data_IF_036864934114
#
_entry.id   IF_036864934114
#
_cell.length_a   1.000
_cell.length_b   1.000
_cell.length_c   1.000
_cell.angle_alpha   90.00
_cell.angle_beta   90.00
_cell.angle_gamma   90.00
#
_symmetry.space_group_name_H-M   'P 1'
#
loop_
_entity.id
_entity.type
_entity.pdbx_description
1 polymer ?
#
# COMPACT_ATOMS: atom_id res chain seq x y z
N UNK A 1 -21.40 3.73 44.59
CA UNK A 1 -22.27 3.35 43.95
C UNK A 1 -22.36 2.96 42.82
N UNK A 2 -21.68 1.47 43.00
CA UNK A 2 -21.57 0.40 41.57
C UNK A 2 -22.82 -0.40 40.57
N UNK A 3 -23.43 -0.39 39.74
CA UNK A 3 -23.52 -1.55 39.61
C UNK A 3 -23.40 -1.68 37.65
N UNK A 4 -21.95 -2.61 37.64
CA UNK A 4 -22.45 -3.29 36.91
C UNK A 4 -23.49 -4.34 36.92
N UNK A 5 -24.06 -4.97 35.31
CA UNK A 5 -25.20 -5.93 34.95
C UNK A 5 -24.89 -5.82 33.47
N UNK A 6 -23.87 -6.18 32.41
CA UNK A 6 -23.57 -7.04 32.13
C UNK A 6 -24.56 -8.30 30.52
N UNK A 7 -24.02 -8.45 29.38
CA UNK A 7 -25.09 -9.48 28.65
C UNK A 7 -26.34 -9.20 27.80
N UNK A 8 -26.01 -8.66 26.52
CA UNK A 8 -26.27 -9.63 25.76
C UNK A 8 -25.04 -9.75 24.22
N UNK A 9 -25.06 -10.89 24.45
CA UNK A 9 -24.05 -11.35 23.45
C UNK A 9 -23.49 -10.79 22.35
N UNK A 10 -22.34 -10.76 22.69
CA UNK A 10 -21.49 -10.30 20.87
C UNK A 10 -21.69 -10.83 20.14
N UNK A 11 -22.45 -10.68 18.98
CA UNK A 11 -22.66 -11.24 17.63
C UNK A 11 -21.04 -11.18 17.12
N UNK A 12 -19.97 -12.17 17.03
CA UNK A 12 -19.10 -12.32 16.20
C UNK A 12 -19.06 -10.81 15.17
N UNK A 13 -18.06 -9.96 15.65
CA UNK A 13 -17.75 -8.72 14.70
C UNK A 13 -17.51 -10.13 12.84
N UNK A 14 -18.53 -9.56 12.42
CA UNK A 14 -19.16 -10.34 10.60
C UNK A 14 -17.29 -10.08 10.04
N UNK A 15 -16.36 -9.11 10.61
CA UNK A 15 -15.03 -9.43 9.90
C UNK A 15 -13.96 -10.04 10.96
N UNK A 16 -14.70 -10.86 11.80
CA UNK A 16 -13.59 -11.65 12.64
C UNK A 16 -12.68 -12.78 12.05
N UNK A 17 -14.29 -13.45 11.37
CA UNK A 17 -13.39 -14.75 10.24
C UNK A 17 -12.50 -14.10 9.13
N UNK A 18 -12.86 -13.23 8.33
CA UNK A 18 -12.44 -12.70 7.57
C UNK A 18 -10.53 -12.28 8.05
N UNK A 19 -10.64 -11.78 8.90
CA UNK A 19 -9.19 -11.59 10.02
C UNK A 19 -8.65 -12.72 10.13
N UNK A 20 -9.47 -13.65 10.76
CA UNK A 20 -9.19 -15.05 11.12
C UNK A 20 -8.39 -15.84 10.13
N UNK A 21 -9.22 -16.24 8.85
CA UNK A 21 -8.90 -16.20 7.36
C UNK A 21 -7.18 -16.19 6.57
N UNK A 22 -6.99 -14.64 6.66
CA UNK A 22 -6.15 -13.83 6.24
C UNK A 22 -4.98 -14.13 7.11
N UNK A 23 -5.31 -14.20 8.68
CA UNK A 23 -4.01 -14.31 9.47
C UNK A 23 -3.66 -16.16 9.35
N UNK A 24 -4.59 -16.59 9.01
CA UNK A 24 -4.30 -18.65 8.64
C UNK A 24 -3.50 -18.61 7.53
N UNK A 25 -3.51 -17.41 6.37
CA UNK A 25 -3.22 -17.66 5.17
C UNK A 25 -1.29 -16.82 4.94
N UNK A 26 -1.70 -15.80 6.10
CA UNK A 26 0.27 -15.26 6.42
C UNK A 26 0.58 -15.95 7.31
N UNK A 27 0.27 -16.87 7.82
CA UNK A 27 0.72 -17.61 8.84
C UNK A 27 1.37 -19.08 8.27
N UNK A 28 0.76 -19.49 7.49
CA UNK A 28 1.21 -20.52 6.31
C UNK A 28 2.01 -19.72 5.38
N UNK A 29 2.27 -18.59 4.81
CA UNK A 29 3.28 -17.71 4.40
C UNK A 29 4.24 -17.69 5.20
N UNK A 30 4.47 -17.21 6.80
CA UNK A 30 5.62 -17.39 7.55
C UNK A 30 5.79 -18.49 7.76
N UNK A 31 5.85 -19.56 7.71
CA UNK A 31 5.81 -20.53 7.83
C UNK A 31 7.02 -21.62 6.66
N UNK A 32 6.33 -21.04 5.55
CA UNK A 32 6.84 -21.01 4.29
C UNK A 32 7.88 -20.88 4.13
N UNK A 33 8.37 -19.46 4.43
CA UNK A 33 9.01 -18.37 4.33
C UNK A 33 10.57 -19.05 5.07
N UNK A 34 10.23 -19.31 6.39
CA UNK A 34 11.19 -19.61 7.22
C UNK A 34 11.53 -21.26 7.07
N UNK A 35 10.85 -22.36 6.59
CA UNK A 35 10.81 -23.58 6.17
C UNK A 35 10.41 -24.63 6.97
N UNK A 36 9.41 -23.85 7.30
CA UNK A 36 8.67 -24.89 8.88
C UNK A 36 7.96 -26.04 8.82
N UNK A 37 7.17 -26.45 7.40
CA UNK A 37 6.98 -27.46 6.87
C UNK A 37 7.87 -28.46 6.51
N UNK A 38 6.78 -29.74 6.51
CA UNK A 38 7.05 -30.86 6.39
C UNK A 38 7.43 -31.22 4.99
N UNK A 39 7.63 -30.09 4.40
CA UNK A 39 8.45 -29.88 2.85
C UNK A 39 10.09 -29.73 2.95
N UNK A 40 10.57 -29.50 4.41
CA UNK A 40 11.74 -29.14 4.46
C UNK A 40 12.68 -30.01 4.78
N UNK A 41 12.51 -31.35 4.95
CA UNK A 41 13.60 -31.93 5.45
C UNK A 41 15.33 -31.60 5.35
N UNK A 42 15.23 -30.76 4.63
CA UNK A 42 16.56 -30.60 3.39
C UNK A 42 16.89 -29.28 4.48
N UNK A 43 15.73 -28.22 4.38
CA UNK A 43 16.13 -26.48 4.61
C UNK A 43 16.08 -25.89 6.11
N UNK A 44 16.25 -26.80 7.60
CA UNK A 44 15.77 -26.63 8.02
C UNK A 44 16.94 -24.73 8.43
N UNK A 45 16.40 -23.90 8.88
CA UNK A 45 17.12 -22.84 9.56
C UNK A 45 17.40 -21.93 9.08
N UNK A 46 17.28 -21.26 7.37
CA UNK A 46 17.46 -20.35 7.05
C UNK A 46 15.83 -20.07 6.01
N UNK A 47 15.95 -18.50 6.07
CA UNK A 47 14.60 -18.13 5.41
C UNK A 47 15.55 -18.37 4.04
N UNK A 48 14.16 -19.26 2.99
CA UNK A 48 14.69 -19.60 1.81
C UNK A 48 15.04 -18.88 0.62
N UNK A 49 14.73 -17.23 0.92
CA UNK A 49 15.77 -16.44 -0.03
C UNK A 49 17.00 -15.76 0.28
N UNK A 50 17.69 -16.93 1.35
CA UNK A 50 18.39 -16.55 1.71
C UNK A 50 20.05 -17.55 0.45
N UNK A 51 19.17 -18.46 -0.21
CA UNK A 51 20.01 -19.76 -1.02
C UNK A 51 19.61 -18.99 -2.50
N UNK A 52 18.91 -18.33 -2.46
CA UNK A 52 18.81 -17.22 -4.05
C UNK A 52 19.60 -16.37 -4.66
N UNK A 53 20.75 -16.13 -3.05
CA UNK A 53 21.39 -14.50 -3.21
C UNK A 53 20.74 -13.17 -3.90
N UNK A 54 19.32 -13.38 -3.33
CA UNK A 54 18.24 -12.09 -3.76
C UNK A 54 18.32 -11.61 -2.85
N UNK A 55 19.13 -10.37 -2.51
CA UNK A 55 19.07 -9.33 -1.16
C UNK A 55 17.76 -8.93 -1.07
N UNK A 56 17.39 -8.34 -1.84
CA UNK A 56 15.91 -7.83 -1.49
C UNK A 56 14.73 -8.48 -1.51
N UNK A 57 14.89 -9.78 -1.60
CA UNK A 57 13.62 -10.65 -1.45
C UNK A 57 13.76 -10.81 -0.19
N UNK A 58 15.27 -11.33 0.43
CA UNK A 58 15.75 -11.98 1.93
C UNK A 58 15.25 -10.55 2.89
N UNK A 59 15.96 -9.64 2.41
CA UNK A 59 15.51 -7.98 3.39
C UNK A 59 13.74 -8.06 3.34
N UNK A 60 12.59 -8.14 2.46
CA UNK A 60 11.41 -8.01 1.87
C UNK A 60 10.82 -9.21 3.27
N UNK A 61 11.07 -10.64 2.90
CA UNK A 61 10.89 -11.37 3.70
C UNK A 61 10.81 -10.98 4.94
N UNK A 62 12.41 -10.71 5.65
CA UNK A 62 12.69 -10.11 7.42
C UNK A 62 11.69 -9.41 7.82
N UNK A 63 11.48 -7.95 6.84
CA UNK A 63 10.33 -7.04 7.32
C UNK A 63 9.12 -7.52 7.38
N UNK A 64 8.57 -8.06 6.33
CA UNK A 64 7.26 -9.02 6.46
C UNK A 64 7.45 -9.79 7.63
N UNK A 65 8.09 -10.88 8.23
CA UNK A 65 8.66 -11.67 9.52
C UNK A 65 8.40 -10.64 10.53
N UNK A 66 9.17 -9.37 10.44
CA UNK A 66 9.14 -8.50 11.83
C UNK A 66 7.41 -7.87 11.90
N UNK A 67 6.56 -7.26 10.83
CA UNK A 67 5.42 -7.12 11.16
C UNK A 67 4.33 -7.72 11.43
N UNK A 68 4.89 -9.26 10.48
CA UNK A 68 3.74 -10.38 11.05
C UNK A 68 3.70 -11.19 12.79
N UNK A 69 5.15 -11.02 13.29
CA UNK A 69 5.59 -11.58 14.57
C UNK A 69 4.40 -10.01 15.60
N UNK A 70 4.66 -8.94 14.87
CA UNK A 70 3.90 -7.91 15.72
C UNK A 70 2.81 -7.79 16.18
N UNK A 71 1.59 -8.57 15.16
CA UNK A 71 0.00 -8.95 14.98
C UNK A 71 -0.23 -9.99 15.21
N UNK A 72 0.55 -11.00 15.32
CA UNK A 72 0.62 -12.78 15.82
C UNK A 72 0.17 -12.99 16.99
N UNK A 73 -1.05 -12.62 17.64
CA UNK A 73 -1.35 -12.64 18.84
C UNK A 73 -0.87 -14.42 19.65
N UNK A 74 -0.16 -14.84 19.48
CA UNK A 74 0.29 -16.53 20.10
C UNK A 74 1.69 -16.59 19.61
N UNK A 75 2.56 -15.99 21.07
CA UNK A 75 3.55 -16.60 21.31
C UNK A 75 4.36 -18.25 20.98
N UNK A 76 3.21 -19.10 20.83
CA UNK A 76 3.32 -20.99 20.61
C UNK A 76 4.13 -20.51 18.97
N UNK A 77 3.09 -19.93 18.03
CA UNK A 77 3.30 -19.83 16.45
C UNK A 77 4.58 -19.27 16.16
N UNK A 78 5.48 -18.18 17.55
CA UNK A 78 6.29 -17.43 17.19
C UNK A 78 8.04 -18.36 17.73
N UNK A 79 7.71 -19.28 18.72
CA UNK A 79 8.69 -20.05 19.23
C UNK A 79 8.58 -21.69 17.93
N UNK A 80 7.43 -22.21 17.52
CA UNK A 80 7.70 -22.79 16.41
C UNK A 80 8.16 -22.83 15.32
N UNK A 81 8.50 -20.80 14.69
CA UNK A 81 8.66 -20.75 13.32
C UNK A 81 10.07 -19.87 13.72
N UNK A 82 10.51 -19.99 15.21
CA UNK A 82 11.40 -19.38 15.37
C UNK A 82 12.35 -18.11 14.15
N UNK A 83 11.18 -17.49 14.37
CA UNK A 83 10.98 -16.30 13.84
C UNK A 83 12.62 -14.70 13.84
N UNK A 84 12.72 -14.78 15.16
CA UNK A 84 13.68 -14.03 15.57
C UNK A 84 14.87 -14.78 15.25
N UNK A 85 15.52 -15.51 15.38
CA UNK A 85 16.77 -16.09 14.71
C UNK A 85 16.62 -16.32 13.27
N UNK A 86 15.78 -16.39 12.74
CA UNK A 86 15.68 -16.04 10.64
C UNK A 86 16.00 -14.24 10.82
N UNK A 87 15.38 -13.60 11.38
CA UNK A 87 15.07 -12.43 11.34
C UNK A 87 16.77 -12.28 11.78
N UNK A 88 17.46 -12.63 12.71
CA UNK A 88 19.13 -11.99 12.82
C UNK A 88 19.94 -13.02 12.15
N UNK A 89 19.87 -14.16 11.24
CA UNK A 89 20.43 -14.76 10.43
C UNK A 89 20.31 -14.03 9.33
N UNK A 90 19.02 -13.41 8.67
CA UNK A 90 19.01 -12.64 7.32
C UNK A 90 20.08 -11.72 7.52
N UNK A 91 19.85 -10.83 8.72
CA UNK A 91 20.64 -9.81 9.37
C UNK A 91 21.60 -9.70 8.94
N UNK A 92 22.79 -10.74 9.63
CA UNK A 92 23.84 -10.89 9.82
C UNK A 92 24.43 -11.99 8.24
N UNK A 93 23.87 -12.34 7.24
CA UNK A 93 23.77 -12.45 5.96
C UNK A 93 23.80 -11.11 5.34
N UNK A 94 22.70 -10.51 4.72
CA UNK A 94 22.67 -8.92 4.40
C UNK A 94 24.31 -8.06 5.06
N UNK A 95 24.82 -8.39 6.39
CA UNK A 95 26.00 -7.55 7.05
C UNK A 95 26.99 -8.18 5.85
N UNK A 96 27.20 -9.07 6.35
CA UNK A 96 28.36 -9.91 5.77
C UNK A 96 28.88 -9.78 4.14
N UNK A 97 27.71 -9.92 3.26
CA UNK A 97 27.75 -9.41 2.00
C UNK A 97 27.30 -8.35 1.37
N UNK A 98 27.73 -7.43 2.39
CA UNK A 98 27.81 -5.76 1.55
C UNK A 98 28.75 -5.57 0.62
N UNK A 99 28.17 -4.94 -1.00
CA UNK A 99 29.52 -4.92 -1.55
C UNK A 99 30.32 -3.51 -1.35
N UNK A 100 31.58 -3.52 -0.92
CA UNK A 100 32.10 -2.10 -0.95
C UNK A 100 32.36 -1.55 -2.03
N UNK A 101 32.03 -0.67 -2.52
CA UNK A 101 31.82 0.20 -3.19
C UNK A 101 33.27 1.11 -2.68
N UNK A 102 34.58 1.55 -3.52
CA UNK A 102 35.57 2.61 -3.49
C UNK A 102 35.67 2.59 -4.80
N UNK A 103 34.92 3.47 -5.17
CA UNK A 103 35.08 4.18 -7.04
C UNK A 103 36.09 5.18 -6.46
N UNK A 104 37.21 4.68 -6.53
CA UNK A 104 38.45 5.40 -6.79
C UNK A 104 38.82 6.28 -7.97
N UNK A 105 38.13 5.93 -8.93
CA UNK A 105 37.74 6.52 -10.63
C UNK A 105 37.53 7.65 -11.00
N UNK A 106 36.52 8.02 -10.28
CA UNK A 106 36.17 9.19 -10.05
C UNK A 106 35.88 10.09 -9.11
N UNK A 107 36.69 10.38 -8.42
CA UNK A 107 37.32 12.07 -7.29
C UNK A 107 36.49 12.78 -7.49
N UNK A 108 36.56 13.68 -9.17
CA UNK A 108 35.79 14.50 -9.31
C UNK A 108 34.20 14.58 -8.93
N UNK A 109 33.71 13.31 -9.23
CA UNK A 109 32.07 13.10 -8.92
C UNK A 109 31.83 13.82 -6.89
N UNK A 110 32.82 13.08 -6.32
CA UNK A 110 32.77 12.82 -4.96
C UNK A 110 33.50 14.25 -4.61
N UNK A 111 34.01 15.13 -4.98
CA UNK A 111 34.49 16.81 -4.46
C UNK A 111 33.11 17.80 -3.91
N UNK A 112 31.46 17.02 -4.68
CA UNK A 112 31.07 18.01 -4.74
C UNK A 112 29.89 17.87 -3.45
N UNK A 113 29.81 16.59 -3.50
CA UNK A 113 29.18 16.31 -1.55
C UNK A 113 29.77 16.38 -0.83
N UNK A 114 29.45 18.12 -0.14
CA UNK A 114 30.00 18.54 1.18
C UNK A 114 29.16 18.29 2.22
N UNK A 115 27.92 17.20 1.99
CA UNK A 115 27.12 17.64 2.66
C UNK A 115 27.19 16.14 4.00
N UNK A 116 28.30 15.34 4.12
CA UNK A 116 28.39 14.02 4.94
C UNK A 116 29.80 14.21 5.34
N UNK A 117 29.73 14.27 6.91
CA UNK A 117 31.08 14.67 7.80
C UNK A 117 31.80 13.51 8.15
N UNK A 118 32.06 12.08 7.35
CA UNK A 118 33.16 11.09 7.72
C UNK A 118 34.38 11.24 6.65
N UNK A 119 35.27 10.72 7.16
CA UNK A 119 36.56 10.41 6.41
C UNK A 119 36.64 9.16 5.64
N UNK A 120 37.05 8.95 4.58
CA UNK A 120 37.18 7.64 3.40
C UNK A 120 35.44 7.31 3.14
N UNK A 121 35.85 7.75 1.49
CA UNK A 121 35.37 7.40 0.37
C UNK A 121 34.28 6.36 0.38
N UNK A 122 33.97 5.24 1.23
CA UNK A 122 33.57 4.15 1.23
C UNK A 122 32.29 4.04 1.52
N UNK A 123 31.24 3.16 0.43
CA UNK A 123 29.87 3.32 -0.20
C UNK A 123 29.65 1.62 -0.11
N UNK A 124 28.06 1.51 0.88
CA UNK A 124 27.93 0.12 0.68
C UNK A 124 26.47 0.01 -0.12
N UNK A 125 26.59 -0.87 -0.77
CA UNK A 125 25.39 -1.69 -1.67
C UNK A 125 25.12 -3.21 -1.48
N UNK A 126 24.23 -3.48 -2.49
CA UNK A 126 23.69 -4.95 -2.75
C UNK A 126 22.97 -4.89 -4.60
N UNK A 127 23.75 -5.37 -4.88
CA UNK A 127 23.32 -6.11 -6.44
C UNK A 127 23.72 -4.51 -7.64
N UNK A 128 24.32 -3.76 -6.58
CA UNK A 128 24.41 -2.41 -7.66
C UNK A 128 23.62 -1.67 -7.78
N UNK A 129 21.68 -1.80 -7.28
CA UNK A 129 20.67 -1.15 -7.41
C UNK A 129 20.21 -0.52 -6.48
N UNK A 130 19.75 0.71 -6.60
CA UNK A 130 19.13 1.72 -5.72
C UNK A 130 18.03 1.25 -4.85
N UNK A 131 17.52 0.40 -5.72
CA UNK A 131 15.37 -0.10 -5.08
C UNK A 131 16.35 -1.39 -4.24
N UNK A 132 17.18 -2.25 -4.80
CA UNK A 132 17.41 -3.57 -3.66
C UNK A 132 18.56 -2.87 -2.62
N UNK A 133 19.35 -1.75 -2.31
CA UNK A 133 19.63 -1.34 -1.41
C UNK A 133 18.90 -0.51 -0.17
N UNK A 134 17.59 -0.27 -0.82
CA UNK A 134 16.78 0.75 -0.35
C UNK A 134 16.04 -0.28 0.68
N UNK A 135 15.78 -1.53 -0.25
CA UNK A 135 14.86 -2.66 0.18
C UNK A 135 15.56 -3.19 1.53
N UNK A 136 16.95 -3.26 1.73
CA UNK A 136 17.83 -3.50 2.62
C UNK A 136 17.62 -3.06 3.71
N UNK A 137 17.93 -1.47 3.37
CA UNK A 137 17.94 -0.72 4.72
C UNK A 137 16.62 -0.46 5.13
N UNK A 138 15.12 -0.60 5.19
CA UNK A 138 13.87 -0.31 5.24
C UNK A 138 14.12 -1.80 6.26
N UNK A 139 14.58 -2.62 5.77
CA UNK A 139 14.68 -4.26 6.57
C UNK A 139 15.50 -3.99 7.67
N UNK A 140 16.70 -3.36 7.85
CA UNK A 140 17.66 -2.65 8.98
C UNK A 140 16.50 -1.94 10.07
N UNK A 141 16.21 -1.08 9.17
CA UNK A 141 15.13 0.19 10.12
C UNK A 141 13.67 -0.39 10.71
N UNK A 142 13.30 -1.46 10.15
CA UNK A 142 11.97 -2.36 10.74
C UNK A 142 12.48 -3.01 12.14
N UNK A 143 13.97 -3.44 11.91
CA UNK A 143 14.54 -4.65 12.82
C UNK A 143 14.86 -3.82 13.97
N UNK A 144 15.69 -2.74 13.80
CA UNK A 144 16.33 -1.18 14.62
C UNK A 144 14.86 -0.91 15.37
N UNK A 145 14.04 -0.83 14.99
CA UNK A 145 12.62 -0.26 15.81
C UNK A 145 12.19 -1.57 16.54
N UNK A 146 12.19 -2.71 16.01
CA UNK A 146 11.72 -3.89 16.82
C UNK A 146 12.35 -3.95 17.97
N UNK A 147 13.50 -3.91 17.95
CA UNK A 147 15.05 -3.82 18.86
C UNK A 147 15.22 -2.87 19.45
N UNK A 148 14.78 -1.56 20.07
CA UNK A 148 15.27 -0.56 20.25
C UNK A 148 16.24 -0.26 21.08
N UNK A 149 15.92 -1.38 22.33
CA UNK A 149 16.60 -1.70 23.48
C UNK A 149 17.74 -2.59 23.58
N UNK A 150 17.62 -3.53 22.70
CA UNK A 150 18.22 -4.63 23.21
C UNK A 150 18.61 -5.21 21.80
N UNK A 151 20.00 -4.85 21.12
CA UNK A 151 20.38 -5.58 19.66
C UNK A 151 21.17 -6.87 20.04
N UNK A 152 20.79 -7.88 20.17
CA UNK A 152 22.08 -8.68 19.83
C UNK A 152 23.52 -8.75 19.56
N UNK A 153 24.35 -9.50 20.82
CA UNK A 153 25.65 -9.33 20.73
C UNK A 153 26.44 -9.20 19.17
N UNK A 154 25.82 -10.01 18.38
CA UNK A 154 26.19 -10.31 17.40
C UNK A 154 26.66 -9.18 15.84
N UNK A 155 25.77 -8.43 16.52
CA UNK A 155 26.07 -6.89 15.53
C UNK A 155 25.80 -5.69 16.20
N UNK A 156 27.10 -4.64 16.65
CA UNK A 156 26.60 -3.75 17.16
C UNK A 156 25.62 -2.97 16.41
N UNK A 157 25.18 -2.09 17.13
CA UNK A 157 24.11 -0.57 17.30
C UNK A 157 25.11 0.03 15.97
N UNK A 158 26.75 0.13 16.52
CA UNK A 158 27.55 1.33 15.90
C UNK A 158 27.78 1.08 14.32
N UNK A 159 27.80 -0.47 14.27
CA UNK A 159 28.36 -1.48 12.79
C UNK A 159 27.24 -1.33 11.68
N UNK A 160 25.49 -1.16 13.05
CA UNK A 160 24.51 -1.07 11.72
C UNK A 160 24.38 0.43 11.31
N UNK A 161 24.68 1.35 12.02
CA UNK A 161 24.81 2.93 12.19
C UNK A 161 25.57 3.08 10.66
N UNK A 162 26.98 2.80 11.02
CA UNK A 162 28.01 2.91 9.71
C UNK A 162 27.26 2.50 8.44
N UNK A 163 26.63 1.47 8.79
CA UNK A 163 26.10 0.87 7.21
C UNK A 163 25.04 1.18 6.81
N UNK A 164 24.17 1.88 7.85
CA UNK A 164 23.16 2.65 7.51
C UNK A 164 23.74 4.05 6.77
N UNK A 165 24.89 5.17 7.05
CA UNK A 165 25.39 6.28 6.85
C UNK A 165 25.95 6.12 5.56
N UNK A 166 26.75 4.79 5.53
CA UNK A 166 27.49 4.76 4.02
C UNK A 166 26.57 4.07 3.14
N UNK A 167 25.50 3.37 3.11
CA UNK A 167 24.72 3.20 2.14
C UNK A 167 23.68 4.24 1.47
N UNK A 168 23.24 5.19 2.14
CA UNK A 168 22.54 6.31 2.44
C UNK A 168 23.13 7.36 1.34
N UNK A 169 24.73 7.46 1.83
CA UNK A 169 25.29 8.35 0.78
C UNK A 169 25.40 7.68 -0.69
N UNK A 170 25.61 6.23 -0.28
CA UNK A 170 25.35 5.78 -1.86
C UNK A 170 24.39 6.05 -2.53
N UNK A 171 22.74 5.87 -1.98
CA UNK A 171 21.67 6.35 -2.41
C UNK A 171 21.88 7.60 -3.36
N UNK A 172 22.32 8.95 -2.81
CA UNK A 172 22.29 10.14 -2.62
C UNK A 172 23.18 10.14 -4.03
N UNK A 173 24.34 9.75 -4.05
CA UNK A 173 25.70 9.43 -5.39
C UNK A 173 25.08 9.45 -6.68
N UNK A 174 24.12 7.91 -6.48
CA UNK A 174 22.81 7.48 -7.26
C UNK A 174 22.24 8.32 -8.04
N UNK A 175 21.57 9.48 -7.33
CA UNK A 175 20.83 10.23 -7.99
C UNK A 175 21.42 11.61 -8.54
N UNK A 176 21.99 12.24 -8.01
CA UNK A 176 23.27 13.27 -8.11
C UNK A 176 23.53 13.27 -9.26
N UNK A 177 24.50 11.25 -9.45
CA UNK A 177 25.01 11.38 -10.77
C UNK A 177 24.26 11.04 -11.88
N UNK A 178 22.66 10.98 -11.86
CA UNK A 178 21.90 10.70 -12.95
C UNK A 178 21.39 11.72 -12.84
N UNK A 179 21.75 13.66 -12.21
CA UNK A 179 21.15 14.24 -12.92
C UNK A 179 22.14 14.54 -14.39
N UNK A 180 21.63 14.89 -15.48
CA UNK A 180 22.01 15.88 -16.66
C UNK A 180 23.17 16.53 -16.46
N UNK A 181 22.73 17.50 -15.70
CA UNK A 181 23.59 18.91 -15.48
C UNK A 181 25.40 18.17 -14.73
N UNK A 182 24.43 17.30 -14.26
CA UNK A 182 26.36 17.07 -13.04
C UNK A 182 26.60 15.92 -13.75
N UNK A 183 26.75 14.99 -14.59
CA UNK A 183 27.27 14.01 -15.03
C UNK A 183 26.38 13.38 -16.29
N UNK A 184 26.56 14.10 -17.49
CA UNK A 184 26.28 13.57 -19.22
C UNK A 184 26.77 12.20 -19.59
N UNK A 185 27.49 11.83 -18.81
CA UNK A 185 28.59 11.09 -19.33
C UNK A 185 27.93 9.10 -18.36
N UNK A 186 27.47 9.54 -17.23
CA UNK A 186 27.00 8.68 -16.13
C UNK A 186 25.51 8.34 -16.33
N UNK A 187 24.55 9.08 -17.60
CA UNK A 187 23.13 8.69 -17.44
C UNK A 187 23.17 6.85 -18.14
N UNK A 188 24.40 6.49 -18.77
CA UNK A 188 23.61 5.14 -19.29
C UNK A 188 23.97 3.65 -18.02
N UNK A 189 25.13 4.35 -17.30
CA UNK A 189 25.83 3.48 -16.56
C UNK A 189 24.51 3.24 -15.25
N UNK A 190 23.89 4.00 -15.12
CA UNK A 190 22.75 3.53 -13.88
C UNK A 190 21.60 4.31 -14.18
N UNK A 191 20.92 3.86 -15.10
CA UNK A 191 19.34 4.04 -15.06
C UNK A 191 18.73 4.23 -14.10
N UNK A 192 18.15 5.73 -13.36
CA UNK A 192 17.13 5.42 -12.04
C UNK A 192 15.59 5.66 -13.10
N UNK A 193 14.68 4.53 -12.62
CA UNK A 193 13.31 4.43 -12.57
C UNK A 193 12.65 5.41 -11.55
N UNK A 194 11.15 5.64 -12.10
CA UNK A 194 10.39 6.19 -10.99
C UNK A 194 10.26 5.06 -10.13
N UNK A 195 10.30 3.62 -10.20
CA UNK A 195 9.78 3.14 -8.69
C UNK A 195 11.73 3.07 -7.95
N UNK A 196 12.57 3.54 -8.30
CA UNK A 196 13.75 4.06 -7.67
C UNK A 196 13.35 4.91 -6.83
N UNK A 197 12.93 6.11 -7.21
CA UNK A 197 12.18 6.89 -6.28
C UNK A 197 10.98 6.84 -5.51
N UNK A 198 10.37 6.00 -5.85
CA UNK A 198 9.30 5.64 -4.70
C UNK A 198 10.15 5.08 -3.98
N UNK A 199 10.64 3.83 -4.03
CA UNK A 199 11.33 3.15 -2.89
C UNK A 199 12.48 3.68 -2.01
N UNK A 200 13.08 4.98 -2.50
CA UNK A 200 13.82 5.10 -1.46
C UNK A 200 12.87 6.74 -0.81
N UNK A 201 11.69 7.21 -1.07
CA UNK A 201 11.03 7.80 -0.84
C UNK A 201 10.34 7.09 0.73
N UNK A 202 10.05 5.83 0.15
CA UNK A 202 9.97 5.08 1.84
C UNK A 202 10.37 4.83 2.24
N UNK A 203 11.98 4.92 2.23
CA UNK A 203 12.94 4.64 3.26
C UNK A 203 12.75 5.77 3.93
N UNK A 204 13.27 6.89 3.67
CA UNK A 204 13.61 8.24 3.65
C UNK A 204 12.17 8.15 4.74
N UNK A 205 11.14 8.16 4.53
CA UNK A 205 10.09 8.44 5.41
C UNK A 205 9.95 7.02 6.98
N UNK A 206 10.70 5.78 6.62
CA UNK A 206 11.10 5.11 7.73
C UNK A 206 11.89 5.50 8.28
N UNK A 207 13.13 6.23 8.11
CA UNK A 207 14.29 6.76 8.67
C UNK A 207 13.62 8.13 9.45
N UNK A 208 12.80 8.83 8.95
CA UNK A 208 12.25 9.82 10.02
C UNK A 208 11.48 9.83 11.25
N UNK A 209 10.53 8.40 11.19
CA UNK A 209 10.04 7.76 11.96
C UNK A 209 11.69 7.09 13.41
N UNK A 210 12.06 6.74 12.78
CA UNK A 210 13.47 6.65 13.77
C UNK A 210 14.04 7.35 14.41
N UNK A 211 14.79 9.04 13.29
CA UNK A 211 15.25 9.70 13.90
C UNK A 211 14.99 10.78 14.89
N UNK A 212 13.17 10.51 15.35
CA UNK A 212 12.15 10.70 16.42
C UNK A 212 12.81 10.38 17.34
N UNK A 213 13.59 8.74 17.45
CA UNK A 213 13.80 8.02 18.71
C UNK A 213 15.51 7.86 18.79
N UNK A 214 16.13 8.16 18.11
CA UNK A 214 17.41 8.43 18.24
C UNK A 214 18.25 9.37 17.49
N UNK A 215 20.19 9.36 17.75
CA UNK A 215 21.27 9.65 17.38
C UNK A 215 21.09 10.16 15.88
N UNK A 216 20.66 9.88 15.17
CA UNK A 216 20.73 10.00 13.73
C UNK A 216 20.36 11.70 13.02
N UNK A 217 20.14 12.47 13.85
CA UNK A 217 19.43 13.28 13.44
C UNK A 217 20.32 14.75 12.75
N UNK A 218 21.46 14.01 12.26
CA UNK A 218 22.62 14.84 11.59
C UNK A 218 21.90 14.90 9.88
N UNK A 219 20.94 13.75 9.50
CA UNK A 219 20.65 13.82 8.35
C UNK A 219 18.98 14.83 8.28
N UNK A 220 18.75 15.24 9.21
CA UNK A 220 17.35 15.90 9.18
C UNK A 220 17.23 16.81 7.85
N UNK A 221 17.71 17.21 8.20
CA UNK A 221 18.02 18.51 7.10
C UNK A 221 18.47 18.47 5.60
N UNK A 222 19.38 17.02 5.39
CA UNK A 222 19.62 16.99 4.16
C UNK A 222 18.42 15.69 3.81
N UNK A 223 17.70 14.94 4.31
CA UNK A 223 16.28 14.18 4.05
C UNK A 223 14.81 14.75 3.57
N UNK A 224 14.81 15.90 4.37
CA UNK A 224 13.94 16.90 4.33
C UNK A 224 14.13 17.07 2.71
N UNK A 225 15.36 17.60 2.56
CA UNK A 225 14.99 18.58 1.18
C UNK A 225 15.09 16.99 0.32
N UNK A 226 15.85 16.00 0.67
CA UNK A 226 16.10 14.90 -0.65
C UNK A 226 14.23 14.04 -0.76
N UNK A 227 13.78 13.83 0.08
CA UNK A 227 12.11 13.21 -0.12
C UNK A 227 11.70 14.63 -0.74
N UNK A 228 11.84 16.12 -0.53
CA UNK A 228 11.19 17.15 -1.27
C UNK A 228 11.31 17.06 -2.75
N UNK A 229 12.39 16.51 -3.57
CA UNK A 229 13.35 16.72 -4.70
C UNK A 229 12.99 15.16 -5.15
N UNK A 230 12.54 14.34 -4.55
CA UNK A 230 12.13 13.20 -4.70
C UNK A 230 10.52 13.13 -5.16
N UNK A 231 10.12 13.94 -4.30
CA UNK A 231 8.57 13.75 -4.21
C UNK A 231 7.98 14.64 -5.92
N UNK A 232 9.35 15.57 -5.61
CA UNK A 232 9.18 17.15 -7.19
C UNK A 232 9.22 16.39 -8.26
N UNK A 233 10.38 15.11 -8.61
CA UNK A 233 10.46 14.38 -9.73
C UNK A 233 9.52 13.58 -9.72
N UNK A 234 8.49 12.75 -8.40
CA UNK A 234 7.44 11.86 -9.08
C UNK A 234 5.81 12.25 -9.60
N UNK A 235 5.78 13.62 -8.93
CA UNK A 235 4.80 14.57 -9.64
C UNK A 235 5.34 14.86 -11.48
N UNK A 236 6.29 15.35 -11.42
CA UNK A 236 6.59 15.63 -12.91
C UNK A 236 6.53 14.57 -13.85
N UNK A 237 7.34 13.20 -13.53
CA UNK A 237 6.93 12.28 -14.22
C UNK A 237 5.77 11.92 -14.56
N UNK A 238 4.68 11.75 -13.55
CA UNK A 238 3.31 11.01 -13.55
C UNK A 238 2.61 12.28 -14.95
N UNK A 239 2.45 10.79 -15.63
CA UNK A 239 1.29 11.08 -17.25
C UNK A 239 -0.11 11.09 -16.64
N UNK A 240 -0.80 12.84 -16.65
CA UNK A 240 -1.72 12.82 -17.02
C UNK A 240 -2.69 12.31 -18.29
N UNK A 241 -3.59 11.35 -18.13
CA UNK A 241 -4.70 11.09 -19.70
C UNK A 241 -5.68 12.08 -19.66
N UNK A 242 -5.17 13.22 -20.58
CA UNK A 242 -6.40 14.10 -20.92
C UNK A 242 -7.44 13.42 -22.02
N UNK A 243 -8.96 13.67 -21.50
CA UNK A 243 -9.87 13.51 -22.20
C UNK A 243 -11.44 13.57 -21.25
N UNK A 244 -12.10 13.49 -21.70
CA UNK A 244 -13.40 14.17 -21.12
C UNK A 244 -13.68 13.74 -19.87
N UNK A 245 -12.90 12.23 -19.59
CA UNK A 245 -12.88 11.28 -18.14
C UNK A 245 -11.75 11.60 -16.87
N UNK A 246 -13.00 12.06 -16.42
CA UNK A 246 -12.19 12.08 -14.77
C UNK A 246 -10.68 11.73 -14.12
N UNK A 247 -10.20 12.85 -15.03
CA UNK A 247 -8.66 13.42 -14.20
C UNK A 247 -7.97 12.35 -13.75
N UNK A 248 -7.29 11.14 -14.83
CA UNK A 248 -6.56 9.87 -14.72
C UNK A 248 -5.67 9.88 -14.67
N UNK A 249 -4.02 9.62 -13.84
CA UNK A 249 -3.12 9.35 -13.86
C UNK A 249 -2.34 8.38 -13.70
N UNK A 250 -1.08 8.30 -14.03
CA UNK A 250 0.05 6.97 -13.76
C UNK A 250 1.50 7.57 -14.67
N UNK A 251 1.83 6.30 -13.84
CA UNK A 251 3.97 6.17 -14.31
C UNK A 251 3.83 5.18 -15.64
N UNK A 252 3.87 5.49 -16.58
CA UNK A 252 4.01 4.24 -17.41
C UNK A 252 3.95 2.81 -17.45
N UNK A 253 4.26 1.70 -16.53
CA UNK A 253 3.40 0.58 -16.03
C UNK A 253 2.64 -0.08 -15.25
N UNK A 254 2.18 -0.87 -15.08
CA UNK A 254 1.08 -0.88 -13.58
C UNK A 254 1.80 -1.06 -12.43
N UNK A 255 3.22 -1.67 -12.60
CA UNK A 255 4.07 -1.79 -11.15
C UNK A 255 5.12 -0.37 -11.22
N UNK A 256 5.31 0.60 -11.74
CA UNK A 256 5.68 1.63 -11.18
C UNK A 256 4.78 2.70 -11.47
N UNK A 257 3.19 2.42 -11.89
CA UNK A 257 2.04 3.58 -11.06
C UNK A 257 2.25 2.79 -9.39
N UNK A 258 2.16 1.65 -9.36
CA UNK A 258 1.63 0.93 -8.11
C UNK A 258 2.81 1.26 -6.98
N UNK A 259 4.17 1.80 -7.47
CA UNK A 259 5.18 1.74 -6.43
C UNK A 259 4.89 3.16 -6.02
N UNK A 260 5.02 4.06 -7.33
CA UNK A 260 4.90 5.71 -6.68
C UNK A 260 3.43 6.50 -6.34
N UNK A 261 2.56 5.59 -6.54
CA UNK A 261 1.49 5.75 -6.02
C UNK A 261 1.45 5.21 -4.42
N UNK A 262 2.00 4.23 -3.83
CA UNK A 262 2.12 3.96 -2.96
C UNK A 262 3.00 4.66 -1.60
N UNK A 263 4.40 4.82 -2.61
CA UNK A 263 4.91 5.88 -1.88
C UNK A 263 4.56 6.92 -1.47
N UNK A 264 3.84 7.85 -2.54
CA UNK A 264 2.90 9.18 -2.38
C UNK A 264 2.19 9.22 -1.35
N UNK A 265 1.15 7.92 -1.28
CA UNK A 265 -0.26 7.80 -0.08
C UNK A 265 0.96 7.60 1.27
N UNK A 266 2.25 6.86 1.21
CA UNK A 266 2.75 6.79 2.43
C UNK A 266 3.57 8.08 3.03
N UNK A 267 4.35 8.94 1.87
CA UNK A 267 4.19 10.25 2.31
C UNK A 267 3.07 11.41 2.73
N UNK A 268 1.77 11.39 2.62
CA UNK A 268 0.58 11.84 2.39
C UNK A 268 0.29 11.33 3.82
N UNK A 269 0.19 10.43 4.35
CA UNK A 269 -0.42 9.69 5.47
C UNK A 269 0.27 10.06 6.41
N UNK A 270 2.21 10.15 6.09
CA UNK A 270 2.66 10.72 7.49
C UNK A 270 2.74 12.15 7.94
N UNK A 271 2.60 13.28 6.51
CA UNK A 271 3.03 14.33 6.90
C UNK A 271 1.44 15.18 6.84
N UNK A 272 -0.01 14.62 6.15
CA UNK A 272 -1.07 15.45 6.04
C UNK A 272 -1.74 16.23 6.96
N UNK A 273 -1.06 15.75 8.22
CA UNK A 273 -1.24 16.61 9.33
C UNK A 273 -0.46 17.67 10.02
N UNK A 274 1.25 18.38 9.35
CA UNK A 274 1.39 19.09 9.60
C UNK A 274 1.52 19.94 8.94
N UNK A 275 1.05 19.66 7.61
CA UNK A 275 1.12 20.78 6.11
C UNK A 275 -0.20 21.07 5.80
N UNK A 276 -1.63 20.73 6.22
CA UNK A 276 -2.95 20.96 5.96
C UNK A 276 -2.87 22.51 5.41
N UNK A 277 -2.07 23.00 5.11
CA UNK A 277 -3.22 24.65 4.47
C UNK A 277 -1.92 25.54 3.66
N UNK A 278 -1.20 24.75 3.68
CA UNK A 278 0.07 26.05 2.46
C UNK A 278 1.28 25.24 2.04
N UNK A 279 1.18 23.98 1.28
CA UNK A 279 1.73 23.26 0.29
C UNK A 279 1.12 23.09 -0.73
N UNK A 280 1.09 23.88 -2.01
CA UNK A 280 1.04 23.22 -2.98
C UNK A 280 1.03 21.80 -3.65
N UNK A 281 2.27 21.43 -2.96
CA UNK A 281 2.52 20.07 -3.57
C UNK A 281 1.45 18.56 -2.76
N UNK A 282 0.94 19.20 -1.35
CA UNK A 282 -0.11 18.09 -0.82
C UNK A 282 -1.52 18.26 -2.08
N UNK A 283 -1.89 19.32 -2.54
CA UNK A 283 -3.17 19.11 -2.96
C UNK A 283 -2.69 18.57 -4.28
N UNK A 284 -1.86 18.78 -5.05
CA UNK A 284 -0.84 18.07 -6.19
C UNK A 284 -1.11 16.32 -5.64
N UNK A 285 -0.67 16.22 -4.85
CA UNK A 285 -0.48 14.84 -4.30
C UNK A 285 -1.81 13.95 -4.15
N UNK A 286 -2.48 15.04 -3.09
CA UNK A 286 -3.66 14.30 -3.44
C UNK A 286 -4.82 13.72 -4.79
N UNK A 287 -4.44 14.90 -5.04
CA UNK A 287 -4.84 14.86 -6.89
C UNK A 287 -4.21 13.39 -7.57
N UNK A 288 -3.18 13.65 -7.68
CA UNK A 288 -2.25 12.18 -8.51
C UNK A 288 -2.96 10.94 -7.60
N UNK A 289 -2.88 11.00 -6.32
CA UNK A 289 -3.53 9.79 -5.81
C UNK A 289 -4.82 9.36 -5.92
N UNK A 290 -5.78 10.29 -5.84
CA UNK A 290 -7.71 10.15 -6.66
C UNK A 290 -6.92 9.29 -7.69
N UNK A 291 -6.36 10.66 -9.09
CA UNK A 291 -6.28 9.79 -10.57
C UNK A 291 -5.88 8.49 -10.69
N UNK A 292 -4.75 7.89 -9.93
CA UNK A 292 -4.27 6.75 -9.93
C UNK A 292 -5.10 5.94 -9.45
N UNK A 293 -5.88 5.64 -8.44
CA UNK A 293 -6.92 5.11 -8.13
C UNK A 293 -8.03 5.02 -9.35
N UNK A 294 -8.52 5.97 -9.83
CA UNK A 294 -9.47 5.78 -11.36
C UNK A 294 -8.87 5.06 -12.04
N UNK A 295 -7.62 5.59 -12.05
CA UNK A 295 -6.42 4.74 -13.49
C UNK A 295 -6.66 3.09 -13.37
N UNK A 296 -6.18 2.57 -12.43
CA UNK A 296 -6.20 1.10 -11.79
C UNK A 296 -7.87 0.79 -11.97
N UNK A 297 -8.38 1.68 -11.35
CA UNK A 297 -10.28 1.03 -11.81
C UNK A 297 -10.44 1.04 -12.83
N UNK A 298 -10.57 1.35 -14.07
CA UNK A 298 -10.21 1.67 -15.25
C UNK A 298 -9.94 0.93 -16.04
N UNK A 299 -8.53 0.88 -15.60
CA UNK A 299 -7.93 -0.70 -16.60
C UNK A 299 -7.73 -1.86 -15.65
N UNK A 300 -8.31 -2.27 -14.54
CA UNK A 300 -8.74 -3.77 -14.16
C UNK A 300 -9.62 -4.15 -15.02
N UNK A 301 -9.00 -5.78 -15.28
CA UNK A 301 -9.65 -6.42 -16.56
C UNK A 301 -11.11 -6.69 -15.87
N UNK A 302 -11.77 -7.78 -17.12
CA UNK A 302 -13.29 -8.02 -16.50
C UNK A 302 -13.05 -9.70 -15.87
N UNK A 303 -11.66 -10.31 -15.50
CA UNK A 303 -11.60 -11.24 -14.50
C UNK A 303 -10.94 -10.79 -13.32
N UNK A 304 -10.37 -9.20 -13.12
CA UNK A 304 -9.87 -8.68 -11.93
C UNK A 304 -8.47 -8.63 -11.78
N UNK A 305 -7.78 -8.89 -13.06
CA UNK A 305 -6.21 -8.62 -13.34
C UNK A 305 -5.77 -6.94 -13.74
N UNK A 306 -4.47 -6.90 -13.27
CA UNK A 306 -3.87 -5.70 -14.14
C UNK A 306 -2.73 -6.24 -14.52
N UNK A 307 -2.46 -6.33 -15.75
CA UNK A 307 -1.29 -7.02 -16.74
C UNK A 307 -1.32 -8.63 -16.08
N UNK A 308 0.09 -8.90 -15.83
CA UNK A 308 0.92 -9.92 -15.45
C UNK A 308 0.25 -10.13 -13.67
N UNK A 309 0.45 -11.29 -13.24
CA UNK A 309 0.20 -11.76 -11.83
C UNK A 309 0.84 -10.62 -11.06
N UNK A 310 2.44 -10.13 -11.34
CA UNK A 310 2.85 -9.33 -10.72
C UNK A 310 2.50 -8.21 -10.46
N UNK A 311 1.61 -7.25 -11.31
CA UNK A 311 1.28 -6.27 -11.84
C UNK A 311 -0.06 -6.08 -11.36
N UNK A 312 -0.67 -7.55 -11.03
CA UNK A 312 -2.38 -7.39 -9.98
C UNK A 312 -1.72 -7.28 -8.75
N UNK A 313 -1.12 -8.38 -8.06
CA UNK A 313 -0.68 -7.81 -6.93
C UNK A 313 -0.48 -6.63 -6.24
N UNK A 314 0.42 -6.15 -7.07
CA UNK A 314 1.23 -4.94 -6.69
C UNK A 314 0.38 -3.43 -6.68
N UNK A 315 -0.58 -3.52 -8.22
CA UNK A 315 -1.80 -3.14 -8.34
C UNK A 315 -2.86 -3.13 -6.79
N UNK A 316 -3.31 -4.11 -6.56
CA UNK A 316 -4.15 -4.28 -5.53
C UNK A 316 -3.25 -3.85 -4.40
N UNK A 317 -2.41 -4.28 -3.98
CA UNK A 317 -1.80 -3.96 -3.21
C UNK A 317 -1.59 -1.95 -3.02
N UNK A 318 -1.18 -1.62 -3.53
CA UNK A 318 -1.27 0.15 -3.74
C UNK A 318 -2.64 1.00 -3.87
N UNK A 319 -3.69 -0.09 -4.76
CA UNK A 319 -4.67 0.80 -5.22
C UNK A 319 -5.23 0.51 -3.06
N UNK A 320 -5.39 -0.39 -2.80
CA UNK A 320 -5.77 -0.67 -1.40
C UNK A 320 -5.18 0.37 -0.46
N UNK A 321 -3.91 0.38 -0.33
CA UNK A 321 -3.16 1.87 0.65
C UNK A 321 -3.31 3.05 0.24
N UNK A 322 -3.50 3.63 -1.23
CA UNK A 322 -4.02 4.77 -1.85
C UNK A 322 -5.14 4.66 -1.75
N UNK A 323 -6.25 4.41 -1.21
CA UNK A 323 -7.43 4.10 -1.13
C UNK A 323 -7.90 4.25 0.41
N UNK A 324 -6.82 3.95 1.37
CA UNK A 324 -7.14 3.92 2.95
C UNK A 324 -6.99 5.19 2.96
N UNK A 325 -5.48 5.43 2.64
CA UNK A 325 -5.26 6.85 3.46
C UNK A 325 -6.18 8.08 2.71
N UNK A 326 -6.42 8.25 1.18
CA UNK A 326 -7.44 8.85 0.85
C UNK A 326 -8.73 9.28 1.63
N UNK A 327 -9.33 7.82 2.22
CA UNK A 327 -10.85 8.09 3.13
C UNK A 327 -10.21 8.12 4.42
N UNK A 328 -8.84 7.94 4.91
CA UNK A 328 -8.73 8.56 6.76
C UNK A 328 -9.01 9.66 6.79
N UNK A 329 -8.27 10.57 5.66
CA UNK A 329 -8.18 12.33 5.88
C UNK A 329 -9.34 13.09 4.79
N UNK A 330 -10.59 12.03 4.20
CA UNK A 330 -11.74 12.43 3.08
C UNK A 330 -12.22 13.98 4.04
N UNK A 331 -12.09 13.61 5.63
CA UNK A 331 -13.05 14.77 6.56
C UNK A 331 -12.15 16.44 6.24
N UNK A 332 -10.72 16.54 6.47
CA UNK A 332 -9.78 17.11 6.26
C UNK A 332 -10.41 17.78 5.16
N UNK A 333 -10.52 17.73 3.93
CA UNK A 333 -10.53 18.46 2.49
C UNK A 333 -11.97 18.55 2.36
N UNK A 334 -12.97 18.23 3.45
CA UNK A 334 -14.58 18.12 3.42
C UNK A 334 -14.68 20.46 4.24
N UNK A 335 -14.04 20.41 5.04
CA UNK A 335 -13.78 21.29 5.97
C UNK A 335 -13.32 22.47 5.54
N UNK A 336 -12.58 22.63 4.24
CA UNK A 336 -11.76 23.98 3.70
C UNK A 336 -12.27 24.59 2.66
N UNK A 337 -13.42 24.05 1.98
CA UNK A 337 -14.01 24.84 1.08
C UNK A 337 -16.13 24.81 1.38
N UNK A 338 -16.02 25.90 2.48
CA UNK A 338 -17.37 26.78 2.40
C UNK A 338 -17.27 27.74 0.76
N UNK A 339 -17.42 27.34 -0.05
CA UNK A 339 -17.61 27.46 -1.22
C UNK A 339 -16.85 27.47 -2.50
N UNK A 340 -17.11 26.14 -2.74
CA UNK A 340 -16.54 25.59 -4.07
C UNK A 340 -17.82 24.91 -4.75
N UNK A 341 -17.19 25.14 -6.52
CA UNK A 341 -18.65 24.89 -7.40
C UNK A 341 -18.87 23.04 -7.46
N UNK A 342 -20.13 22.73 -7.67
CA UNK A 342 -20.80 21.49 -7.83
C UNK A 342 -20.27 20.76 -8.71
N UNK A 343 -19.08 21.40 -9.07
CA UNK A 343 -18.32 20.46 -10.42
C UNK A 343 -16.96 19.80 -9.75
N UNK A 344 -16.51 19.62 -8.67
CA UNK A 344 -15.28 18.80 -8.67
C UNK A 344 -15.21 18.56 -7.13
N UNK A 345 -15.37 17.17 -6.39
CA UNK A 345 -14.69 17.40 -5.01
C UNK A 345 -15.97 15.92 -4.19
N UNK A 346 -16.59 15.50 -4.67
CA UNK A 346 -17.19 14.07 -4.36
C UNK A 346 -15.59 13.37 -3.65
N UNK A 347 -15.97 12.79 -2.56
CA UNK A 347 -14.58 12.19 -1.57
C UNK A 347 -14.68 10.77 -2.17
N UNK A 348 -13.10 10.41 -2.65
CA UNK A 348 -12.90 9.39 -3.05
C UNK A 348 -13.62 7.94 -2.34
N UNK A 349 -13.77 7.22 -3.01
CA UNK A 349 -14.70 6.19 -2.07
C UNK A 349 -13.66 4.83 -2.66
N UNK A 350 -12.95 4.13 -1.93
CA UNK A 350 -12.30 2.87 -2.42
C UNK A 350 -13.29 1.63 -2.86
N UNK A 351 -13.36 1.20 -3.85
CA UNK A 351 -14.42 -0.13 -4.21
C UNK A 351 -13.85 -1.39 -4.06
N UNK A 352 -14.28 -2.10 -2.77
CA UNK A 352 -13.82 -3.40 -1.98
C UNK A 352 -13.59 -4.33 -2.64
N UNK A 353 -14.94 -4.19 -3.66
CA UNK A 353 -15.22 -5.10 -4.69
C UNK A 353 -13.59 -5.66 -5.68
N UNK A 354 -12.99 -4.36 -5.84
CA UNK A 354 -12.32 -4.83 -7.01
C UNK A 354 -10.86 -5.26 -6.81
N UNK A 355 -10.75 -4.80 -4.73
CA UNK A 355 -9.60 -5.84 -4.47
C UNK A 355 -9.74 -7.60 -4.51
N UNK A 356 -11.10 -7.87 -3.96
CA UNK A 356 -11.68 -8.91 -3.63
C UNK A 356 -11.63 -9.67 -4.90
N UNK A 357 -12.16 -8.91 -6.41
CA UNK A 357 -11.94 -9.30 -7.77
C UNK A 357 -10.33 -10.02 -7.73
N UNK A 358 -9.80 -9.35 -7.47
CA UNK A 358 -7.81 -9.47 -7.70
C UNK A 358 -7.63 -10.55 -6.91
N UNK A 359 -7.74 -10.54 -5.68
CA UNK A 359 -7.69 -11.55 -4.55
C UNK A 359 -8.29 -13.09 -5.46
N UNK A 360 -9.33 -13.35 -5.66
CA UNK A 360 -9.95 -14.52 -6.52
C UNK A 360 -9.59 -14.52 -7.22
N UNK A 361 -8.86 -13.85 -8.34
CA UNK A 361 -7.79 -14.35 -9.45
C UNK A 361 -6.84 -14.68 -8.82
N UNK A 362 -5.89 -14.27 -8.09
CA UNK A 362 -5.02 -15.00 -7.58
C UNK A 362 -4.51 -15.77 -7.24
N UNK A 363 -5.75 -16.64 -5.59
CA UNK A 363 -6.01 -17.63 -5.65
C UNK A 363 -6.92 -18.56 -5.96
N UNK A 364 -7.38 -18.64 -6.83
CA UNK A 364 -8.58 -19.08 -7.88
C UNK A 364 -7.81 -19.99 -9.01
N UNK A 365 -7.18 -21.46 -8.65
CA UNK A 365 -6.35 -22.34 -9.36
C UNK A 365 -7.36 -22.44 -11.10
N UNK A 366 -8.29 -22.22 -11.15
CA UNK A 366 -9.30 -22.53 -12.41
C UNK A 366 -9.12 -21.42 -13.34
N UNK A 367 -9.11 -20.33 -12.73
CA UNK A 367 -9.18 -19.06 -13.47
C UNK A 367 -7.75 -19.34 -14.08
N UNK A 368 -6.88 -20.15 -13.62
CA UNK A 368 -5.40 -19.70 -14.55
C UNK A 368 -5.20 -20.90 -15.35
N UNK A 369 -4.61 -20.80 -16.30
CA UNK A 369 -4.45 -21.93 -17.27
C UNK A 369 -3.18 -22.78 -17.17
N UNK A 370 -2.17 -22.23 -15.50
CA UNK A 370 -0.87 -22.20 -15.74
C UNK A 370 -0.41 -22.95 -14.62
N UNK A 371 0.32 -24.50 -14.66
CA UNK A 371 1.19 -24.53 -13.35
C UNK A 371 1.41 -23.77 -12.27
N UNK A 372 1.78 -22.16 -12.33
CA UNK A 372 2.31 -20.98 -11.79
C UNK A 372 1.29 -20.72 -10.38
N UNK A 373 1.07 -21.33 -9.29
CA UNK A 373 0.58 -20.81 -8.49
C UNK A 373 1.69 -19.85 -7.32
N UNK A 374 0.95 -19.10 -7.11
CA UNK A 374 1.90 -17.56 -6.69
C UNK A 374 3.03 -17.91 -5.51
N UNK A 375 2.62 -19.16 -4.98
CA UNK A 375 3.72 -20.20 -3.63
C UNK A 375 5.06 -20.75 -4.31
N UNK A 376 5.01 -20.95 -5.83
CA UNK A 376 5.81 -21.17 -6.34
C UNK A 376 6.73 -20.25 -6.75
N UNK A 377 6.96 -19.34 -6.96
CA UNK A 377 7.38 -18.02 -7.42
C UNK A 377 7.78 -17.29 -6.13
N UNK A 378 8.87 -17.57 -5.45
CA UNK A 378 8.96 -16.69 -4.21
C UNK A 378 9.01 -15.12 -4.17
N UNK A 379 9.31 -13.97 -5.22
CA UNK A 379 9.17 -12.94 -5.14
C UNK A 379 7.82 -12.66 -5.25
N UNK A 380 6.78 -13.66 -6.05
CA UNK A 380 5.57 -13.32 -6.12
C UNK A 380 4.34 -13.12 -5.21
N UNK A 381 5.40 -14.89 -3.91
CA UNK A 381 4.91 -14.95 -2.41
C UNK A 381 5.57 -13.85 -1.94
N UNK A 382 6.25 -12.88 -1.87
CA UNK A 382 6.57 -11.84 -0.90
C UNK A 382 5.60 -10.53 -1.21
N UNK A 383 5.65 -10.05 -2.63
CA UNK A 383 4.65 -9.36 -2.92
C UNK A 383 3.11 -9.92 -2.17
N UNK A 384 2.71 -11.30 -2.49
CA UNK A 384 0.98 -11.10 -1.88
C UNK A 384 1.07 -11.07 -0.66
N UNK A 385 2.26 -11.44 0.27
CA UNK A 385 2.20 -11.86 1.95
C UNK A 385 2.55 -10.30 2.19
N UNK A 386 3.10 -9.21 1.56
CA UNK A 386 2.86 -7.50 1.79
C UNK A 386 1.05 -7.04 1.60
N UNK A 387 0.82 -7.45 0.39
CA UNK A 387 -0.51 -7.05 0.26
C UNK A 387 -1.45 -7.34 0.89
N UNK A 388 -1.48 -9.37 1.53
CA UNK A 388 -2.22 -9.57 2.27
C UNK A 388 -2.25 -9.02 4.11
N UNK A 389 -0.73 -8.54 4.28
CA UNK A 389 -0.76 -8.01 5.49
C UNK A 389 -1.76 -6.38 5.56
N UNK A 390 -1.35 -5.67 4.37
CA UNK A 390 -1.82 -4.34 4.08
C UNK A 390 -3.24 -4.34 3.91
N UNK A 391 -4.18 -5.98 3.72
CA UNK A 391 -5.72 -5.86 3.47
C UNK A 391 -5.81 -6.31 4.99
N UNK A 392 -4.93 -6.96 5.55
CA UNK A 392 -5.82 -7.43 6.88
C UNK A 392 -5.26 -5.96 8.47
N UNK A 393 -4.68 -5.03 7.99
CA UNK A 393 -4.60 -4.32 8.55
C UNK A 393 -5.80 -2.66 8.54
N UNK A 394 -6.31 -2.87 6.88
CA UNK A 394 -7.03 -2.33 6.56
C UNK A 394 -8.53 -2.66 6.48
N UNK A 395 -8.61 -4.39 6.22
CA UNK A 395 -10.05 -4.23 6.38
C UNK A 395 -11.07 -4.54 7.40
N UNK A 396 -10.82 -4.08 8.36
CA UNK A 396 -11.72 -3.96 9.60
C UNK A 396 -12.38 -2.55 9.76
N UNK A 397 -11.38 -1.36 8.97
CA UNK A 397 -11.36 0.03 8.66
C UNK A 397 -12.72 0.58 7.41
N UNK A 398 -12.79 -0.69 6.23
CA UNK A 398 -13.13 -0.44 5.10
C UNK A 398 -14.55 -1.21 4.93
N UNK A 399 -14.46 -2.41 5.31
CA UNK A 399 -15.39 -3.34 5.10
C UNK A 399 -16.81 -3.54 5.86
N UNK A 400 -17.56 -2.17 6.36
CA UNK A 400 -18.49 -2.18 6.93
C UNK A 400 -19.79 -3.55 6.43
N UNK A 401 -19.39 -3.48 5.13
CA UNK A 401 -20.30 -4.67 3.90
C UNK A 401 -19.87 -6.10 4.71
N UNK A 402 -21.17 -6.79 5.27
CA UNK A 402 -20.71 -7.95 5.44
C UNK A 402 -20.28 -8.99 4.25
N UNK A 403 -19.36 -10.05 4.53
CA UNK A 403 -19.02 -10.69 3.35
C UNK A 403 -19.90 -11.10 2.47
N UNK A 404 -20.99 -11.36 2.80
CA UNK A 404 -21.61 -12.20 1.47
C UNK A 404 -21.97 -10.93 0.82
N UNK A 405 -22.11 -9.89 0.91
CA UNK A 405 -22.84 -8.41 0.14
C UNK A 405 -21.73 -8.06 -0.61
N UNK A 406 -19.79 -8.90 0.08
CA UNK A 406 -18.94 -8.37 -1.10
C UNK A 406 -18.78 -9.21 -2.29
N UNK A 407 -18.93 -10.47 -1.53
CA UNK A 407 -18.90 -12.04 -2.22
C UNK A 407 -20.24 -11.65 -3.38
N UNK A 408 -21.25 -11.19 -3.08
CA UNK A 408 -22.25 -10.65 -4.09
C UNK A 408 -22.27 -9.96 -4.89
N UNK A 409 -21.42 -8.55 -4.79
CA UNK A 409 -20.41 -7.42 -5.17
C UNK A 409 -19.54 -7.85 -6.57
N UNK A 410 -18.47 -8.94 -6.08
CA UNK A 410 -17.80 -9.56 -6.66
C UNK A 410 -18.18 -10.23 -8.01
N UNK A 411 -19.49 -11.18 -7.36
CA UNK A 411 -19.91 -12.21 -8.30
C UNK A 411 -21.05 -11.30 -9.54
N UNK A 412 -21.20 -9.93 -9.08
CA UNK A 412 -22.23 -9.12 -9.90
C UNK A 412 -20.86 -9.01 -11.02
N UNK A 413 -20.19 -8.13 -10.43
CA UNK A 413 -18.64 -7.61 -11.48
C UNK A 413 -18.20 -8.33 -11.97
N UNK A 414 -18.38 -9.86 -12.14
CA UNK A 414 -17.31 -10.20 -12.56
C UNK A 414 -18.52 -11.13 -14.35
N UNK A 415 -17.88 -10.77 -15.12
CA UNK A 415 -18.54 -11.29 -16.68
C UNK A 415 -18.50 -12.73 -16.71
N UNK A 416 -17.19 -13.15 -16.74
CA UNK A 416 -16.85 -14.72 -17.07
C UNK A 416 -17.57 -15.87 -16.94
N UNK A 417 -18.62 -15.96 -16.06
CA UNK A 417 -19.42 -17.58 -15.82
C UNK A 417 -20.71 -16.88 -15.27
N UNK A 418 -21.85 -17.16 -16.37
CA UNK A 418 -23.12 -17.00 -15.96
C UNK A 418 -23.44 -18.57 -14.92
N UNK A 419 -23.16 -17.61 -14.33
CA UNK A 419 -23.07 -19.07 -12.69
C UNK A 419 -24.62 -19.12 -12.37
N UNK A 420 -25.25 -19.99 -11.81
CA UNK A 420 -26.69 -20.03 -11.58
C UNK A 420 -26.97 -18.74 -10.30
N UNK A 421 -26.42 -18.94 -9.64
CA UNK A 421 -25.94 -17.60 -7.96
C UNK A 421 -25.82 -16.07 -9.04
N UNK A 422 -24.90 -15.95 -10.01
CA UNK A 422 -25.17 -14.87 -10.18
C UNK A 422 -26.85 -14.15 -11.26
N UNK A 423 -26.89 -15.03 -11.94
CA UNK A 423 -28.02 -15.38 -12.43
C UNK A 423 -29.66 -14.85 -11.48
N UNK A 424 -29.00 -15.63 -10.39
CA UNK A 424 -29.88 -15.19 -9.14
C UNK A 424 -29.88 -13.86 -8.61
N UNK A 425 -28.65 -13.50 -8.47
CA UNK A 425 -28.56 -11.86 -8.11
C UNK A 425 -28.78 -10.95 -9.07
N UNK A 426 -28.70 -11.32 -9.95
CA UNK A 426 -28.84 -10.01 -11.23
C UNK A 426 -30.24 -9.80 -11.10
N UNK A 427 -31.22 -11.49 -11.41
CA UNK A 427 -32.68 -11.36 -11.00
C UNK A 427 -33.24 -10.60 -9.95
N UNK A 428 -32.60 -11.16 -8.63
CA UNK A 428 -33.13 -10.54 -7.87
C UNK A 428 -33.01 -8.97 -7.42
N UNK A 429 -31.83 -8.36 -8.12
CA UNK A 429 -31.57 -6.92 -8.22
C UNK A 429 -32.55 -6.47 -9.25
N UNK A 430 -33.00 -6.78 -10.05
CA UNK A 430 -33.93 -6.43 -11.32
C UNK A 430 -34.90 -5.95 -10.38
N UNK A 431 -35.24 -7.05 -10.10
CA UNK A 431 -36.79 -7.07 -9.81
C UNK A 431 -36.47 -6.05 -8.31
N UNK A 432 -35.54 -6.11 -7.47
CA UNK A 432 -35.73 -4.88 -6.60
C UNK A 432 -36.02 -3.53 -6.84
N UNK A 433 -34.66 -3.43 -8.15
CA UNK A 433 -34.78 -2.09 -8.78
C UNK A 433 -36.81 -2.25 -9.32
N UNK A 434 -37.07 -2.91 -10.18
CA UNK A 434 -38.55 -3.31 -10.16
C UNK A 434 -39.33 -2.09 -9.12
N UNK A 435 -39.06 -3.06 -7.89
CA UNK A 435 -40.09 -2.56 -6.63
C UNK A 435 -39.50 -1.36 -6.18
N UNK A 436 -38.50 -0.60 -6.35
CA UNK A 436 -37.75 0.62 -5.80
C UNK A 436 -38.59 1.35 -6.79
N UNK A 437 -38.90 1.23 -8.16
CA UNK A 437 -39.37 2.27 -9.35
C UNK A 437 -40.93 2.23 -9.46
N UNK A 438 -41.45 1.15 -8.74
CA UNK A 438 -43.17 1.33 -8.15
C UNK A 438 -43.52 1.99 -7.12
N UNK A 439 -42.72 1.85 -6.34
CA UNK A 439 -42.37 2.69 -4.80
C UNK A 439 -42.35 4.08 -5.01
N UNK A 440 -41.55 3.98 -6.26
CA UNK A 440 -40.91 5.96 -6.22
C UNK A 440 -42.25 6.60 -6.98
N UNK A 441 -43.11 5.66 -7.95
CA UNK A 441 -44.25 6.27 -8.26
C UNK A 441 -45.22 6.52 -7.55
N UNK A 442 -45.31 5.05 -6.80
CA UNK A 442 -46.64 5.21 -5.50
C UNK A 442 -46.32 6.38 -4.50
N UNK A 443 -44.91 6.93 -4.38
CA UNK A 443 -44.84 7.74 -3.77
C UNK A 443 -45.38 9.37 -4.59
N UNK A 444 -44.75 9.60 -5.69
CA UNK A 444 -45.64 10.41 -6.89
C UNK A 444 -46.97 10.63 -6.74
N UNK A 445 -47.52 9.24 -6.59
CA UNK A 445 -49.14 9.42 -6.36
C UNK A 445 -49.64 9.91 -5.84
N UNK A 446 -49.12 9.71 -4.66
CA UNK A 446 -49.64 10.04 -3.23
C UNK A 446 -49.34 11.51 -2.85
N UNK A 447 -48.80 11.81 -3.50
CA UNK A 447 -47.86 13.61 -3.59
C UNK A 447 -48.81 14.20 -4.20
N UNK A 448 -49.38 13.71 -5.60
CA UNK A 448 -50.00 14.27 -5.92
C UNK A 448 -51.79 14.14 -6.07
N UNK A 449 -51.90 13.35 -5.27
CA UNK A 449 -53.24 13.25 -4.36
C UNK A 449 -53.52 14.41 -3.67
N UNK A 450 -52.43 14.02 -2.74
CA UNK A 450 -52.59 15.25 -1.43
C UNK A 450 -52.27 16.40 -1.97
N UNK A 451 -51.69 16.66 -3.02
CA UNK A 451 -51.88 18.15 -3.39
C UNK A 451 -53.33 18.62 -4.22
N UNK A 452 -54.26 17.31 -4.93
CA UNK A 452 -55.15 17.72 -5.47
C UNK A 452 -56.37 18.06 -4.37
N UNK A 453 -56.03 16.98 -3.34
CA UNK A 453 -57.28 17.29 -2.06
C UNK A 453 -56.64 18.87 -1.20
N UNK A 454 -55.37 19.41 -0.92
CA UNK A 454 -55.18 19.90 -0.68
C UNK A 454 -55.90 21.46 -1.57
N UNK A 455 -55.63 21.34 -2.73
CA UNK A 455 -56.44 22.18 -3.44
C UNK A 455 -58.11 22.71 -3.44
N UNK A 456 -58.37 21.51 -3.92
CA UNK A 456 -60.34 20.95 -3.85
C UNK A 456 -60.62 21.56 -1.94
N UNK A 457 -60.08 21.20 -1.12
CA UNK A 457 -60.14 21.67 0.38
C UNK A 457 -59.91 23.42 0.65
N UNK A 458 -59.13 24.07 -0.42
CA UNK A 458 -58.80 25.35 -0.63
C UNK A 458 -60.04 25.91 -1.45
N UNK A 459 -60.31 25.57 -2.33
CA UNK A 459 -61.69 25.84 -2.94
C UNK A 459 -62.72 26.02 -2.25
N UNK A 460 -63.04 24.83 -1.03
CA UNK A 460 -63.83 24.80 -0.19
C UNK A 460 -64.11 25.84 0.58
N UNK A 461 -63.05 25.85 1.56
CA UNK A 461 -62.30 27.06 2.36
C UNK A 461 -63.44 28.21 1.92
N UNK A 462 -62.42 29.18 0.51
CA UNK A 462 -62.67 30.01 -0.11
C UNK A 462 -64.13 30.52 -0.38
N UNK A 463 -65.24 28.80 -1.50
CA UNK A 463 -66.48 28.89 -0.96
C UNK A 463 -67.40 29.81 0.18
N UNK A 464 -66.78 29.01 1.08
CA UNK A 464 -67.67 29.26 2.47
C UNK A 464 -67.26 30.49 2.42
N UNK A 465 -66.24 31.25 2.36
CA UNK A 465 -65.68 32.49 3.13
C UNK A 465 -66.66 33.67 2.18
N UNK A 466 -66.94 33.25 0.80
CA UNK A 466 -67.35 34.27 -0.16
C UNK A 466 -68.94 34.26 -0.48
N UNK A 467 -69.58 32.98 0.29
CA UNK A 467 -70.87 33.06 0.77
C UNK A 467 -71.34 33.52 2.71
#
# INVERSE_FOLDING_TARGET
MKQNILTSHPFPNPNSHVSEEIMRYMTDLAGWLVGASEYSSKYHGKIFMLHSNAYWEAASAGSFLIKFDKISYTNKLDRELNIDTQILATLRWIFDNKEICCDDGDEQLYSNAESFPLQKYTCYRWDGNVWNTSCVLQFIFDFLKKNDTDIPNEITRNELKQLIYTSLRWIELMFLSNDPKNNPLAQNKYALYSSNFSKTLILLLHLSELESSTELDVYKKWRDNFIHEIIEKLIEDCKWEDGDKQNMCRWETYVKTADCGLALAEYYDTNVQIYRTTHHNYQNIHKCLIGTCRWLEEKQTSTGTWGSQDDTIRSAHAYLQMGYVLNKYQSIHLGTHSSVSKTSGYPYIIKPYRIFKALRTLVDAKQYPGDGSIIHTPYLTLFFSEFLLSLYETCQVFFEKSMYKLYDDVLTHMPLKATKERGDVLRLKAENHKYWRELRTARTYRRTLFILNFIIGLYAIIGIIIW
#
